data_IF_857191289259
#
_entry.id   IF_857191289259
#
_cell.length_a   1.000
_cell.length_b   1.000
_cell.length_c   1.000
_cell.angle_alpha   90.00
_cell.angle_beta   90.00
_cell.angle_gamma   90.00
#
_symmetry.space_group_name_H-M   'P 1'
#
loop_
_entity.id
_entity.type
_entity.pdbx_description
1 polymer ?
#
# COMPACT_ATOMS: atom_id res chain seq x y z
N UNK A 1 21.31 39.17 -50.58
CA UNK A 1 20.31 38.85 -49.73
C UNK A 1 19.37 38.16 -50.03
N UNK A 2 18.90 37.69 -51.22
CA UNK A 2 17.76 36.67 -51.38
C UNK A 2 17.48 35.56 -50.95
N UNK A 3 18.91 35.07 -51.04
CA UNK A 3 18.32 33.45 -51.12
C UNK A 3 17.82 32.72 -49.32
N UNK A 4 18.42 33.85 -48.39
CA UNK A 4 18.10 33.43 -46.73
C UNK A 4 16.70 33.54 -46.91
N UNK A 5 15.80 34.08 -47.74
CA UNK A 5 14.66 34.06 -46.77
C UNK A 5 13.62 32.83 -47.26
N UNK A 6 13.95 32.13 -48.31
CA UNK A 6 13.59 31.09 -48.85
C UNK A 6 13.87 29.85 -48.25
N UNK A 7 14.92 29.79 -47.50
CA UNK A 7 15.41 28.02 -46.88
C UNK A 7 14.25 28.64 -45.77
N UNK A 8 14.32 29.52 -44.63
CA UNK A 8 13.88 29.47 -43.36
C UNK A 8 11.97 29.16 -43.91
N UNK A 9 11.74 29.68 -44.97
CA UNK A 9 9.87 29.63 -44.91
C UNK A 9 9.92 27.77 -45.29
N UNK A 10 11.24 27.03 -45.98
CA UNK A 10 11.05 25.66 -46.18
C UNK A 10 11.20 24.90 -45.09
N UNK A 11 11.75 25.30 -44.33
CA UNK A 11 12.21 25.11 -43.20
C UNK A 11 11.28 24.99 -42.09
N UNK A 12 10.28 25.92 -42.17
CA UNK A 12 9.07 26.24 -40.87
C UNK A 12 8.25 25.15 -41.36
N UNK A 13 7.75 24.96 -42.99
CA UNK A 13 6.62 24.24 -43.22
C UNK A 13 7.10 22.65 -43.00
N UNK A 14 8.29 22.49 -43.08
CA UNK A 14 8.39 20.80 -42.88
C UNK A 14 8.29 20.85 -41.38
N UNK A 15 8.75 21.72 -40.40
CA UNK A 15 8.41 21.80 -38.89
C UNK A 15 7.28 21.31 -38.88
N UNK A 16 6.39 22.34 -39.74
CA UNK A 16 4.62 22.46 -38.88
C UNK A 16 4.12 21.55 -39.74
N UNK A 17 4.43 20.49 -40.61
CA UNK A 17 3.79 19.18 -40.97
C UNK A 17 4.14 18.23 -40.11
N UNK A 18 5.21 18.19 -39.66
CA UNK A 18 5.71 17.12 -38.92
C UNK A 18 4.45 16.84 -37.58
N UNK A 19 4.46 18.19 -37.12
CA UNK A 19 3.72 18.76 -36.11
C UNK A 19 1.95 17.79 -36.02
N UNK A 20 1.51 17.87 -37.32
CA UNK A 20 0.29 17.80 -37.79
C UNK A 20 -0.19 16.17 -38.30
N UNK A 21 0.63 15.31 -37.79
CA UNK A 21 0.55 13.92 -37.54
C UNK A 21 -1.02 13.72 -36.84
N UNK A 22 -1.79 12.74 -37.29
CA UNK A 22 -3.33 12.82 -36.37
C UNK A 22 -2.34 11.85 -35.18
N UNK A 23 -3.11 12.49 -34.00
CA UNK A 23 -2.70 11.63 -33.03
C UNK A 23 -4.08 11.03 -32.49
N UNK A 24 -4.09 9.80 -33.76
CA UNK A 24 -5.06 8.60 -33.59
C UNK A 24 -4.97 8.22 -32.36
N UNK A 25 -4.97 8.16 -31.25
CA UNK A 25 -5.27 8.22 -29.57
C UNK A 25 -6.95 7.93 -29.40
N UNK A 26 -7.10 6.65 -30.28
CA UNK A 26 -8.53 6.23 -29.59
C UNK A 26 -7.88 5.20 -28.71
N UNK A 27 -8.32 5.46 -27.75
CA UNK A 27 -8.28 5.21 -26.08
C UNK A 27 -9.89 4.15 -26.60
N UNK A 28 -9.24 3.40 -26.67
CA UNK A 28 -10.78 1.80 -26.93
C UNK A 28 -10.14 1.34 -25.90
N UNK A 29 -11.10 1.70 -24.44
CA UNK A 29 -11.04 0.62 -23.44
C UNK A 29 -11.39 -0.48 -23.73
N UNK A 30 -10.71 -1.43 -23.64
CA UNK A 30 -11.09 -2.74 -23.77
C UNK A 30 -11.14 -3.28 -21.95
N UNK A 31 -12.83 -2.31 -21.49
CA UNK A 31 -13.24 -2.95 -20.77
C UNK A 31 -13.47 -4.71 -20.57
N UNK A 32 -12.29 -4.76 -20.38
CA UNK A 32 -12.35 -6.90 -19.90
C UNK A 32 -12.76 -7.02 -18.54
N UNK A 33 -13.10 -6.05 -17.74
CA UNK A 33 -13.64 -6.10 -16.39
C UNK A 33 -14.41 -6.90 -16.45
N UNK A 34 -14.67 -7.98 -15.57
CA UNK A 34 -15.73 -9.20 -15.17
C UNK A 34 -16.87 -8.14 -14.88
N UNK A 35 -18.11 -8.55 -15.40
CA UNK A 35 -19.53 -8.09 -14.79
C UNK A 35 -19.59 -8.38 -13.50
N UNK A 36 -20.36 -7.23 -12.75
CA UNK A 36 -20.75 -7.63 -11.79
C UNK A 36 -22.49 -7.65 -11.65
N UNK A 37 -22.77 -8.32 -10.42
CA UNK A 37 -24.22 -8.34 -10.11
C UNK A 37 -24.61 -8.37 -8.87
N UNK A 38 -25.82 -7.60 -8.55
CA UNK A 38 -26.00 -6.90 -6.83
C UNK A 38 -26.29 -8.39 -6.11
N UNK A 39 -25.88 -8.66 -5.05
CA UNK A 39 -26.07 -9.25 -4.10
C UNK A 39 -26.90 -9.03 -2.96
N UNK A 40 -27.71 -10.05 -2.01
CA UNK A 40 -28.79 -10.50 -1.54
C UNK A 40 -27.88 -9.10 0.01
N UNK A 41 -26.96 -9.20 0.49
CA UNK A 41 -26.64 -8.68 1.58
C UNK A 41 -26.02 -6.97 1.10
N UNK A 42 -26.71 -6.49 -0.56
CA UNK A 42 -26.04 -5.33 -0.57
C UNK A 42 -24.52 -5.09 -1.72
N UNK A 43 -23.83 -6.41 -1.67
CA UNK A 43 -22.31 -6.47 -1.95
C UNK A 43 -22.96 -6.74 -3.16
N UNK A 44 -21.43 -6.69 -4.42
CA UNK A 44 -21.95 -6.83 -5.52
C UNK A 44 -21.22 -8.22 -5.89
N UNK A 45 -21.79 -9.05 -6.39
CA UNK A 45 -20.95 -10.33 -6.97
C UNK A 45 -20.18 -10.64 -8.53
N UNK A 46 -19.07 -10.89 -8.28
CA UNK A 46 -18.31 -11.11 -9.68
C UNK A 46 -17.94 -12.49 -10.43
N UNK A 47 -18.65 -12.94 -11.40
CA UNK A 47 -18.43 -14.43 -11.68
C UNK A 47 -17.13 -14.29 -12.17
N UNK A 48 -15.90 -15.35 -11.68
CA UNK A 48 -14.40 -15.83 -12.09
C UNK A 48 -14.46 -17.20 -12.55
N UNK A 49 -14.03 -16.85 -14.00
CA UNK A 49 -13.45 -17.89 -14.77
C UNK A 49 -12.25 -17.77 -15.28
N UNK A 50 -11.27 -18.23 -14.84
CA UNK A 50 -9.81 -17.80 -15.61
C UNK A 50 -8.84 -19.01 -15.46
N UNK A 51 -8.10 -19.22 -16.29
CA UNK A 51 -7.15 -20.15 -16.95
C UNK A 51 -5.62 -19.88 -15.78
N UNK A 52 -4.98 -20.78 -15.65
CA UNK A 52 -3.93 -21.19 -15.07
C UNK A 52 -2.76 -19.94 -15.46
N UNK A 53 -2.52 -18.94 -14.73
CA UNK A 53 -1.47 -17.61 -15.15
C UNK A 53 -1.86 -16.62 -16.04
N UNK A 54 -3.14 -16.68 -15.86
CA UNK A 54 -3.75 -15.74 -16.41
C UNK A 54 -4.30 -14.66 -15.56
N UNK A 55 -4.61 -13.39 -15.69
CA UNK A 55 -5.63 -12.29 -15.13
C UNK A 55 -6.74 -12.19 -15.23
N UNK A 56 -7.68 -12.04 -14.17
CA UNK A 56 -8.89 -11.46 -14.33
C UNK A 56 -9.01 -9.64 -13.36
N UNK A 57 -9.50 -9.17 -14.10
CA UNK A 57 -9.75 -7.54 -13.77
C UNK A 57 -11.45 -7.41 -13.11
N UNK A 58 -11.68 -6.96 -12.16
CA UNK A 58 -13.03 -6.05 -11.95
C UNK A 58 -12.63 -5.09 -11.15
N UNK A 59 -14.16 -4.18 -11.25
CA UNK A 59 -14.13 -2.84 -10.53
C UNK A 59 -15.55 -2.70 -9.66
N UNK A 60 -14.92 -3.07 -8.40
CA UNK A 60 -15.98 -3.23 -7.80
C UNK A 60 -16.91 -1.57 -7.04
N UNK A 61 -17.83 -1.31 -7.59
CA UNK A 61 -18.06 -0.71 -6.39
C UNK A 61 -19.11 -0.51 -5.19
N UNK A 62 -19.58 -1.88 -5.05
CA UNK A 62 -19.58 -2.64 -3.74
C UNK A 62 -18.59 -1.97 -2.35
N UNK A 63 -17.59 -1.40 -2.56
CA UNK A 63 -16.56 -1.28 -1.70
C UNK A 63 -15.80 0.35 -1.71
N UNK A 64 -16.25 1.15 -2.02
CA UNK A 64 -16.14 2.77 -2.50
C UNK A 64 -14.82 3.29 -2.24
N UNK A 65 -13.52 2.33 -1.26
CA UNK A 65 -12.34 2.65 -1.42
C UNK A 65 -11.38 1.91 -2.80
N UNK A 66 -12.28 0.90 -2.89
CA UNK A 66 -11.42 -0.45 -3.98
C UNK A 66 -12.03 0.27 -5.31
N UNK A 67 -10.75 0.58 -5.80
CA UNK A 67 -11.04 0.96 -7.51
C UNK A 67 -10.92 -0.18 -8.52
N UNK A 68 -10.13 -0.86 -8.45
CA UNK A 68 -9.95 -1.92 -9.46
C UNK A 68 -9.37 -3.47 -8.51
N UNK A 69 -9.41 -4.66 -8.48
CA UNK A 69 -8.49 -5.83 -8.27
C UNK A 69 -8.31 -6.60 -9.75
N UNK A 70 -6.79 -6.88 -9.69
CA UNK A 70 -6.48 -7.90 -10.08
C UNK A 70 -5.99 -9.14 -9.14
N UNK A 71 -6.57 -10.39 -10.20
CA UNK A 71 -6.05 -11.35 -9.43
C UNK A 71 -5.64 -12.04 -10.36
N UNK A 72 -4.26 -12.65 -10.46
CA UNK A 72 -3.52 -14.06 -11.43
C UNK A 72 -3.49 -14.94 -10.26
N UNK A 73 -4.25 -15.89 -11.21
CA UNK A 73 -4.61 -17.23 -10.97
C UNK A 73 -3.73 -18.63 -11.15
N UNK A 74 -2.95 -18.83 -9.55
CA UNK A 74 -1.93 -20.04 -10.03
C UNK A 74 -2.69 -21.42 -10.41
N UNK A 75 -3.57 -21.83 -10.89
CA UNK A 75 -4.26 -23.03 -11.41
C UNK A 75 -5.64 -22.15 -11.55
N UNK A 76 -6.50 -23.16 -12.79
CA UNK A 76 -7.44 -22.77 -13.42
C UNK A 76 -8.93 -22.48 -11.97
N UNK A 77 -9.51 -21.79 -12.09
CA UNK A 77 -10.17 -21.19 -11.20
C UNK A 77 -11.87 -21.03 -11.22
N UNK A 78 -12.66 -21.33 -10.76
CA UNK A 78 -14.12 -21.12 -11.51
C UNK A 78 -15.14 -20.73 -10.33
N UNK A 79 -15.61 -19.92 -10.13
CA UNK A 79 -16.33 -19.30 -8.94
C UNK A 79 -17.24 -18.03 -8.93
N UNK A 80 -17.11 -17.30 -7.84
CA UNK A 80 -17.38 -16.16 -7.88
C UNK A 80 -16.52 -15.04 -6.93
N UNK A 81 -16.58 -13.77 -6.69
CA UNK A 81 -15.89 -13.18 -5.53
C UNK A 81 -17.17 -12.15 -5.29
N UNK A 82 -17.00 -11.73 -4.11
CA UNK A 82 -17.77 -11.04 -3.71
C UNK A 82 -17.53 -9.74 -2.73
N UNK A 83 -17.87 -8.66 -2.89
CA UNK A 83 -17.20 -7.40 -2.45
C UNK A 83 -18.22 -6.29 -1.72
N UNK A 84 -18.18 -6.27 -0.67
CA UNK A 84 -19.12 -5.27 -0.29
C UNK A 84 -18.08 -3.94 1.24
N UNK A 85 -19.06 -3.11 1.37
CA UNK A 85 -19.02 -2.35 2.05
C UNK A 85 -19.32 -2.37 3.22
N UNK A 86 -18.61 -2.23 4.79
CA UNK A 86 -19.17 -2.33 6.12
C UNK A 86 -19.09 -0.88 6.59
N UNK A 87 -19.18 -0.10 6.03
CA UNK A 87 -18.62 1.19 6.13
C UNK A 87 -17.49 1.63 7.12
N UNK A 88 -17.89 2.45 8.81
CA UNK A 88 -16.95 2.72 9.13
C UNK A 88 -16.71 2.13 10.72
N UNK A 89 -17.68 1.08 10.44
CA UNK A 89 -17.82 0.29 11.85
C UNK A 89 -16.90 -0.48 11.75
N UNK A 90 -16.07 -0.87 12.33
CA UNK A 90 -14.92 -2.55 12.58
C UNK A 90 -16.04 -3.76 12.59
N UNK A 91 -15.50 -4.63 11.64
CA UNK A 91 -16.19 -5.83 11.91
C UNK A 91 -15.67 -6.55 13.06
N UNK A 92 -14.80 -6.17 13.32
CA UNK A 92 -13.54 -7.47 13.95
C UNK A 92 -13.51 -6.91 15.44
N UNK A 93 -14.12 -6.20 15.53
CA UNK A 93 -13.80 -5.24 17.14
C UNK A 93 -12.44 -5.29 17.83
N UNK A 94 -11.25 -5.08 16.75
CA UNK A 94 -9.96 -5.01 17.21
C UNK A 94 -9.36 -3.53 17.47
N UNK A 95 -8.33 -3.35 18.33
CA UNK A 95 -7.75 -2.12 18.70
C UNK A 95 -6.25 -1.33 18.03
N UNK A 96 -6.23 -2.82 16.81
CA UNK A 96 -4.82 -2.36 16.58
C UNK A 96 -5.03 -1.42 14.65
N UNK A 97 -5.87 -1.11 14.56
CA UNK A 97 -6.15 -0.14 13.04
C UNK A 97 -5.61 1.42 13.71
N UNK A 98 -5.30 1.94 12.55
CA UNK A 98 -5.65 3.62 12.84
C UNK A 98 -6.69 4.23 13.50
N UNK A 99 -6.88 5.89 13.93
CA UNK A 99 -8.13 5.90 14.97
C UNK A 99 -9.20 6.95 13.57
N UNK A 100 -8.47 6.34 12.49
CA UNK A 100 -9.02 7.16 11.27
C UNK A 100 -9.50 6.00 10.24
N UNK A 101 -10.38 6.09 10.27
CA UNK A 101 -10.28 5.11 9.30
C UNK A 101 -11.56 5.46 8.18
N UNK A 102 -11.34 5.42 6.64
CA UNK A 102 -12.16 5.54 5.58
C UNK A 102 -13.40 5.02 5.56
N UNK A 103 -12.37 3.36 5.19
CA UNK A 103 -13.88 2.39 5.21
C UNK A 103 -13.49 1.22 5.21
N UNK A 104 -14.33 0.50 5.94
CA UNK A 104 -13.78 -1.34 6.01
C UNK A 104 -15.37 -2.16 4.91
N UNK A 105 -13.87 -3.00 4.27
CA UNK A 105 -14.39 -3.85 3.38
C UNK A 105 -14.55 -5.57 3.36
N UNK A 106 -15.36 -6.15 2.71
CA UNK A 106 -15.19 -7.53 2.93
C UNK A 106 -15.24 -7.92 1.60
N UNK A 107 -14.39 -9.32 1.24
CA UNK A 107 -14.10 -9.68 0.08
C UNK A 107 -14.37 -11.34 0.25
N UNK A 108 -15.15 -11.72 -0.54
CA UNK A 108 -15.63 -13.34 -0.62
C UNK A 108 -15.21 -14.22 -1.27
N UNK A 109 -14.70 -14.92 -1.53
CA UNK A 109 -14.28 -15.91 -2.28
C UNK A 109 -15.30 -17.14 -2.20
N UNK A 110 -16.30 -17.61 -3.06
CA UNK A 110 -16.87 -18.99 -3.59
C UNK A 110 -16.77 -19.69 -4.78
N UNK A 111 -16.67 -20.72 -4.63
CA UNK A 111 -16.05 -22.15 -5.82
C UNK A 111 -14.82 -22.22 -5.98
N UNK A 112 -13.64 -21.39 -5.07
CA UNK A 112 -12.13 -21.54 -4.98
C UNK A 112 -11.76 -20.76 -4.02
N UNK A 113 -10.31 -21.39 -3.54
CA UNK A 113 -10.05 -21.20 -2.35
C UNK A 113 -8.69 -19.61 -2.92
N UNK A 114 -8.25 -19.17 -1.35
CA UNK A 114 -7.40 -18.30 -1.80
C UNK A 114 -6.05 -18.64 -2.52
N UNK A 115 -5.61 -20.07 -1.75
CA UNK A 115 -4.46 -20.62 -1.83
C UNK A 115 -4.05 -20.82 -3.77
N UNK A 116 -5.40 -20.53 -4.31
CA UNK A 116 -5.44 -20.76 -6.34
C UNK A 116 -5.03 -19.20 -7.05
N UNK A 117 -4.73 -18.07 -5.87
CA UNK A 117 -4.63 -17.01 -6.39
C UNK A 117 -2.81 -16.66 -6.61
N UNK A 118 -1.99 -16.71 -7.38
CA UNK A 118 -0.85 -16.62 -7.54
C UNK A 118 -0.76 -15.20 -6.84
N UNK A 119 -1.28 -13.89 -7.13
CA UNK A 119 -1.18 -13.08 -6.34
C UNK A 119 -2.33 -12.15 -7.73
N UNK A 120 -2.26 -10.73 -6.12
CA UNK A 120 -3.79 -9.67 -6.17
C UNK A 120 -3.10 -8.31 -5.92
N UNK A 121 -3.13 -7.38 -6.92
CA UNK A 121 -3.04 -6.09 -6.96
C UNK A 121 -4.37 -5.41 -6.90
N UNK A 122 -4.38 -4.52 -5.90
CA UNK A 122 -5.31 -3.58 -5.68
C UNK A 122 -4.61 -2.18 -5.80
N UNK A 123 -5.73 -1.82 -6.77
CA UNK A 123 -5.97 0.11 -6.72
C UNK A 123 -7.22 0.30 -6.26
N UNK A 124 -6.67 1.43 -5.28
CA UNK A 124 -7.54 2.06 -4.37
C UNK A 124 -7.57 3.35 -4.46
N UNK A 125 -8.52 3.86 -4.00
CA UNK A 125 -8.58 5.72 -4.34
C UNK A 125 -9.36 6.24 -3.03
N UNK A 126 -8.80 7.33 -2.82
CA UNK A 126 -9.25 8.16 -1.53
C UNK A 126 -9.84 9.22 -1.80
N UNK A 127 -11.16 9.74 -1.38
CA UNK A 127 -11.79 10.85 -2.25
C UNK A 127 -11.22 12.00 -1.06
N UNK A 128 -10.80 13.29 -1.44
CA UNK A 128 -10.19 14.59 -1.25
C UNK A 128 -11.14 14.83 0.05
N UNK A 129 -12.09 14.95 0.24
CA UNK A 129 -13.52 15.08 0.97
C UNK A 129 -13.72 14.30 1.93
N UNK A 130 -13.39 12.92 2.25
CA UNK A 130 -13.37 12.35 2.66
C UNK A 130 -12.14 12.44 3.47
N UNK A 131 -11.18 12.52 3.02
CA UNK A 131 -9.66 12.02 4.02
C UNK A 131 -9.60 13.44 4.39
N UNK A 132 -10.13 14.93 3.89
CA UNK A 132 -10.32 15.71 4.46
C UNK A 132 -11.05 16.07 6.03
N UNK A 133 -12.30 15.28 5.51
CA UNK A 133 -13.47 15.53 6.51
C UNK A 133 -12.60 15.32 8.14
N UNK A 134 -11.26 13.75 7.70
CA UNK A 134 -11.12 12.85 9.07
C UNK A 134 -9.53 13.80 9.40
N UNK A 135 -9.20 14.77 9.04
CA UNK A 135 -8.15 15.35 8.94
C UNK A 135 -6.93 14.33 8.50
N UNK A 136 -6.87 13.56 7.30
CA UNK A 136 -6.07 12.54 7.20
C UNK A 136 -5.00 12.78 5.68
N UNK A 137 -3.73 13.01 5.68
CA UNK A 137 -2.76 13.34 4.63
C UNK A 137 -3.11 12.38 3.56
N UNK A 138 -2.97 12.71 2.43
CA UNK A 138 -2.77 11.68 0.86
C UNK A 138 -1.81 10.56 1.07
N UNK A 139 -0.29 11.25 1.83
CA UNK A 139 0.43 10.47 2.18
C UNK A 139 0.53 9.17 3.46
N UNK A 140 -1.04 9.44 4.40
CA UNK A 140 -0.80 8.77 5.59
C UNK A 140 -1.93 7.86 4.97
N UNK A 141 -2.99 7.58 3.70
CA UNK A 141 -3.75 6.68 3.76
C UNK A 141 -3.14 5.46 3.37
N UNK A 142 -3.48 3.89 4.40
CA UNK A 142 -3.02 2.98 4.12
C UNK A 142 -4.13 1.88 3.84
N UNK A 143 -3.76 0.94 2.97
CA UNK A 143 -4.29 -0.17 3.13
C UNK A 143 -4.39 -1.22 4.40
N UNK A 144 -5.01 -1.68 4.74
CA UNK A 144 -4.80 -2.90 6.07
C UNK A 144 -5.89 -4.17 5.42
N UNK A 145 -5.09 -5.16 5.71
CA UNK A 145 -5.94 -6.72 5.51
C UNK A 145 -5.89 -6.73 7.22
N UNK A 146 -7.34 -7.51 7.20
CA UNK A 146 -7.15 -8.35 8.47
C UNK A 146 -6.74 -9.74 8.81
N UNK A 147 -5.63 -10.57 9.52
CA UNK A 147 -5.19 -11.99 9.13
C UNK A 147 -5.89 -12.58 10.70
N UNK A 148 -6.88 -13.37 9.50
CA UNK A 148 -8.03 -14.61 10.44
C UNK A 148 -6.99 -15.62 11.39
N UNK A 149 -5.66 -15.58 11.26
CA UNK A 149 -5.04 -16.15 12.14
C UNK A 149 -4.53 -15.89 13.69
N UNK A 150 -4.30 -14.89 13.21
CA UNK A 150 -3.08 -14.02 13.94
C UNK A 150 -4.39 -12.91 14.93
N UNK A 151 -5.57 -12.92 14.19
CA UNK A 151 -6.66 -11.50 14.90
C UNK A 151 -6.17 -10.36 14.62
N UNK A 152 -5.48 -9.78 13.74
CA UNK A 152 -4.96 -9.07 13.60
C UNK A 152 -5.00 -8.29 12.77
N UNK A 153 -4.82 -6.74 12.37
CA UNK A 153 -4.78 -5.95 10.99
C UNK A 153 -3.30 -5.79 10.86
N UNK A 154 -3.02 -6.09 9.71
CA UNK A 154 -1.75 -5.87 9.34
C UNK A 154 -1.65 -4.79 8.30
N UNK A 155 -0.86 -3.76 7.94
CA UNK A 155 -0.61 -2.54 7.07
C UNK A 155 0.42 -3.28 6.18
N UNK A 156 -0.41 -2.67 4.97
CA UNK A 156 0.19 -3.43 3.64
C UNK A 156 1.08 -2.41 2.88
N UNK A 157 2.08 -2.53 2.02
CA UNK A 157 2.60 -1.78 1.41
C UNK A 157 2.22 -1.28 0.85
N UNK A 158 1.18 -0.16 1.03
CA UNK A 158 0.28 1.37 0.07
C UNK A 158 1.43 2.06 -1.00
N UNK A 159 1.19 2.40 -2.00
CA UNK A 159 2.54 3.23 -2.73
C UNK A 159 0.94 4.37 -3.38
N UNK A 160 1.11 5.40 -3.12
CA UNK A 160 0.68 6.48 -3.91
C UNK A 160 1.12 6.47 -5.29
N UNK A 161 0.07 6.73 -6.12
CA UNK A 161 0.72 6.53 -7.75
C UNK A 161 0.10 7.78 -8.85
N UNK A 162 -0.77 8.27 -8.01
CA UNK A 162 -1.52 9.30 -8.62
C UNK A 162 -2.39 9.87 -7.79
N UNK A 163 -3.03 11.27 -8.80
CA UNK A 163 -4.38 12.19 -8.34
C UNK A 163 -5.08 12.51 -9.28
N UNK A 164 -6.19 12.89 -9.13
CA UNK A 164 -7.30 13.60 -9.99
C UNK A 164 -7.59 14.64 -9.22
N UNK A 165 -8.83 15.29 -9.83
CA UNK A 165 -9.57 16.41 -9.04
C UNK A 165 -10.21 16.13 -7.52
N UNK A 166 -11.01 15.17 -7.40
CA UNK A 166 -11.68 14.43 -6.39
C UNK A 166 -11.34 13.49 -5.95
N UNK A 167 -9.77 12.42 -6.26
CA UNK A 167 -9.37 10.97 -5.70
C UNK A 167 -7.70 11.28 -5.43
N UNK A 168 -7.34 10.67 -4.48
CA UNK A 168 -6.01 10.12 -4.39
C UNK A 168 -5.97 8.92 -5.05
N UNK A 169 -5.13 8.21 -5.61
CA UNK A 169 -5.48 6.53 -5.77
C UNK A 169 -3.75 6.08 -5.68
N UNK A 170 -3.70 4.77 -5.04
CA UNK A 170 -2.39 4.07 -4.57
C UNK A 170 -2.46 2.47 -5.13
N UNK A 171 -1.48 1.82 -5.09
CA UNK A 171 -1.28 0.75 -5.76
C UNK A 171 -1.03 -0.59 -4.52
N UNK A 172 -1.33 -1.56 -4.17
CA UNK A 172 -0.98 -2.25 -3.19
C UNK A 172 -0.41 -3.68 -3.89
N UNK A 173 0.77 -4.06 -3.83
CA UNK A 173 1.09 -5.44 -4.67
C UNK A 173 1.22 -6.76 -3.85
N UNK A 174 0.42 -7.71 -3.72
CA UNK A 174 0.72 -9.18 -3.08
C UNK A 174 -0.35 -9.19 -1.82
N UNK A 175 -1.46 -8.76 -1.98
CA UNK A 175 -2.27 -9.05 -1.12
C UNK A 175 -2.76 -10.02 -0.56
N UNK A 176 -2.53 -10.40 0.06
CA UNK A 176 -2.57 -12.09 0.64
C UNK A 176 -4.65 -12.05 1.17
N UNK A 177 -4.59 -13.30 1.00
CA UNK A 177 -6.31 -13.54 0.29
C UNK A 177 -7.15 -13.31 1.76
N UNK A 178 -7.27 -12.66 1.97
CA UNK A 178 -7.99 -11.98 3.30
C UNK A 178 -9.61 -11.62 2.97
N UNK A 179 -10.42 -12.12 4.43
CA UNK A 179 -12.00 -11.72 3.96
C UNK A 179 -12.03 -10.42 4.09
N UNK A 180 -11.17 -9.27 5.02
CA UNK A 180 -11.43 -8.32 5.37
C UNK A 180 -10.48 -7.15 5.39
N UNK A 181 -11.06 -5.95 4.61
CA UNK A 181 -9.84 -4.99 4.23
C UNK A 181 -10.67 -3.60 4.85
N UNK A 182 -9.24 -2.75 5.29
CA UNK A 182 -9.42 -1.40 5.56
C UNK A 182 -8.62 -0.20 4.90
N UNK A 183 -9.18 1.09 4.29
CA UNK A 183 -8.72 1.94 4.41
C UNK A 183 -8.31 2.79 5.70
N UNK A 184 -7.26 2.84 5.68
CA UNK A 184 -7.15 3.73 7.28
C UNK A 184 -5.88 4.38 7.64
N UNK A 185 -5.85 5.69 8.09
CA UNK A 185 -4.69 6.27 8.78
C UNK A 185 -3.31 5.03 9.02
N UNK A 186 -2.25 5.49 8.52
CA UNK A 186 -0.94 4.87 8.78
C UNK A 186 -0.78 4.38 9.95
N UNK A 187 -0.44 3.53 10.08
CA UNK A 187 0.22 3.06 11.75
C UNK A 187 1.43 3.75 12.06
N UNK A 188 2.15 4.83 12.87
CA UNK A 188 3.13 5.41 13.25
C UNK A 188 3.68 4.10 13.50
N UNK A 189 4.84 3.96 12.56
CA UNK A 189 5.57 2.61 13.30
C UNK A 189 6.55 3.24 14.05
N UNK A 190 6.30 2.91 15.45
CA UNK A 190 7.26 3.18 16.83
C UNK A 190 8.43 2.75 15.65
N UNK A 191 9.46 3.05 15.86
CA UNK A 191 10.25 2.48 14.85
C UNK A 191 11.60 1.96 16.24
N UNK A 192 11.10 0.67 16.67
CA UNK A 192 12.22 0.55 18.19
C UNK A 192 13.51 0.65 17.32
N UNK A 193 13.84 0.44 16.29
CA UNK A 193 15.01 0.11 15.08
C UNK A 193 16.19 0.86 15.79
N UNK A 194 16.08 1.62 16.51
CA UNK A 194 17.31 2.64 16.96
C UNK A 194 17.79 2.63 18.35
N UNK A 195 16.84 2.42 19.01
CA UNK A 195 16.50 2.94 20.87
C UNK A 195 17.35 1.75 21.50
N UNK A 196 17.05 0.43 21.38
CA UNK A 196 18.17 -0.93 21.81
C UNK A 196 19.59 -0.92 21.87
N UNK A 197 19.84 -0.14 20.35
CA UNK A 197 21.22 0.01 19.61
C UNK A 197 22.42 0.99 20.71
N UNK A 198 21.92 1.90 20.53
CA UNK A 198 21.86 3.26 21.22
C UNK A 198 22.26 3.26 22.88
N UNK A 199 20.85 2.48 23.43
CA UNK A 199 20.90 2.32 24.78
C UNK A 199 21.92 1.55 25.17
N UNK A 200 22.31 -0.09 24.23
CA UNK A 200 23.00 -0.94 24.53
C UNK A 200 24.21 -0.41 24.51
N UNK A 201 24.53 0.73 23.74
CA UNK A 201 26.14 1.07 23.14
C UNK A 201 26.62 2.10 24.62
N UNK A 202 25.33 2.88 25.21
CA UNK A 202 25.30 3.95 26.53
C UNK A 202 25.83 3.01 27.58
N UNK A 203 24.81 1.42 27.89
CA UNK A 203 25.23 1.11 28.82
C UNK A 203 27.00 0.58 28.81
N UNK A 204 27.39 0.10 27.76
CA UNK A 204 28.47 -0.86 27.66
C UNK A 204 29.57 0.21 27.60
N UNK A 205 29.23 2.13 27.21
CA UNK A 205 30.43 2.87 27.60
C UNK A 205 30.17 3.15 28.94
N UNK A 206 29.33 2.92 29.42
CA UNK A 206 29.30 3.72 30.87
C UNK A 206 29.87 2.27 32.30
N UNK A 207 29.51 0.35 31.67
CA UNK A 207 30.45 -0.33 32.01
C UNK A 207 32.19 -0.19 31.93
N UNK A 208 32.49 0.21 30.79
CA UNK A 208 33.97 0.82 30.53
C UNK A 208 34.48 1.53 31.21
N UNK A 209 33.42 2.73 31.51
CA UNK A 209 33.86 4.46 32.67
C UNK A 209 34.11 3.14 33.73
N UNK A 210 32.99 2.68 34.20
CA UNK A 210 33.48 2.39 35.97
C UNK A 210 34.64 1.21 36.05
N UNK A 211 35.02 0.42 35.28
CA UNK A 211 35.88 -0.42 34.79
C UNK A 211 37.19 0.07 34.90
N UNK A 212 37.17 1.32 33.85
CA UNK A 212 38.42 2.35 34.63
C UNK A 212 38.69 3.01 35.79
N UNK A 213 37.70 3.26 36.58
CA UNK A 213 37.37 4.09 37.81
C UNK A 213 38.09 3.26 38.48
N UNK A 214 37.67 1.24 38.74
CA UNK A 214 38.03 0.32 39.54
C UNK A 214 39.81 -0.17 39.42
N UNK A 215 40.21 0.15 38.49
CA UNK A 215 41.53 -0.35 37.71
C UNK A 215 41.99 0.74 38.51
N UNK A 216 41.74 2.16 38.33
CA UNK A 216 42.71 3.26 39.32
C UNK A 216 42.63 3.11 40.22
N UNK A 217 41.25 3.04 41.24
CA UNK A 217 41.47 3.14 42.59
C UNK A 217 42.48 1.97 42.90
N UNK A 218 42.34 0.41 42.58
CA UNK A 218 43.11 -0.17 43.07
C UNK A 218 44.66 -0.26 42.78
N UNK A 219 45.25 0.76 41.70
CA UNK A 219 46.48 0.77 41.66
C UNK A 219 47.30 2.14 42.55
N UNK A 220 46.47 2.53 43.61
CA UNK A 220 46.58 3.84 44.60
C UNK A 220 46.91 2.94 46.41
N UNK A 221 46.44 1.55 46.52
CA UNK A 221 46.56 0.84 47.58
C UNK A 221 48.00 0.20 47.49
N UNK A 222 48.68 -0.23 46.35
CA UNK A 222 49.83 -1.01 45.80
C UNK A 222 50.82 0.08 46.13
N UNK A 223 51.00 1.57 45.65
CA UNK A 223 51.72 2.83 46.42
C UNK A 223 51.87 3.15 47.41
N UNK A 224 50.46 2.48 48.71
CA UNK A 224 50.38 2.91 49.44
C UNK A 224 51.62 1.50 50.70
N UNK A 225 51.58 0.08 49.97
CA UNK A 225 52.19 -0.26 51.11
C UNK A 225 53.71 -0.35 50.66
N UNK A 226 53.99 0.07 49.42
CA UNK A 226 55.37 -0.10 49.03
C UNK A 226 56.73 1.28 49.50
N UNK A 227 55.55 1.97 50.35
CA UNK A 227 56.21 2.95 51.13
C UNK A 227 56.31 2.44 53.09
N UNK A 228 56.06 1.10 52.94
CA UNK A 228 56.18 0.72 54.70
C UNK A 228 57.25 0.07 54.62
N UNK A 229 58.12 -0.46 53.58
CA UNK A 229 59.27 -1.22 53.77
C UNK A 229 60.56 -0.63 53.83
#
# INVERSE_FOLDING_TARGET
>A
MKNIKLLTSIVFIVLFSLLLLPLNVSAQYDSDGLPSFPGEDGGEIFGVNVSEGDTATFFPGGCEIIESVNIKANKDISGSITVKSLGRENPVNDRDLGKKVVEFCEIGFDGFAAEDIESSVFRIKGGKDDLDELNLDSNDLRLFQFNENDEKWEQLDTIKKSESTLNFFYEVDQVNQYTYFAAAEKLSSFQLGTLPFVICGFLLLLLVIILLILASLGRRDEDRDGRKR
#
